data_IF_973420505824
#
_entry.id   IF_973420505824
#
_cell.length_a   1.000
_cell.length_b   1.000
_cell.length_c   1.000
_cell.angle_alpha   90.00
_cell.angle_beta   90.00
_cell.angle_gamma   90.00
#
_symmetry.space_group_name_H-M   'P 1'
#
loop_
_entity.id
_entity.type
_entity.pdbx_description
1 polymer ?
#
# COMPACT_ATOMS: atom_id res chain seq x y z
N UNK A 1 -25.25 -27.25 -1.80
CA UNK A 1 -24.55 -27.07 -0.47
C UNK A 1 -24.08 -25.54 -0.60
N UNK A 2 -24.60 -23.97 -0.04
CA UNK A 2 -23.48 -22.98 -0.48
C UNK A 2 -22.91 -22.21 0.99
N UNK A 3 -21.34 -22.34 0.95
CA UNK A 3 -20.07 -21.61 1.81
C UNK A 3 -20.77 -20.36 1.76
N UNK A 4 -20.59 -19.61 2.93
CA UNK A 4 -20.59 -17.97 3.03
C UNK A 4 -19.49 -17.79 3.92
N UNK A 5 -19.15 -16.82 3.63
CA UNK A 5 -17.87 -16.09 4.40
C UNK A 5 -18.67 -15.82 5.97
N UNK A 6 -17.66 -15.78 7.33
CA UNK A 6 -18.52 -14.99 8.41
C UNK A 6 -18.32 -13.73 8.54
N UNK A 7 -19.44 -12.55 9.04
CA UNK A 7 -18.76 -11.69 8.84
C UNK A 7 -17.34 -11.67 9.13
N UNK A 8 -16.80 -11.81 10.41
CA UNK A 8 -15.37 -11.80 10.82
C UNK A 8 -14.41 -12.22 10.34
N UNK A 9 -14.71 -13.06 8.97
CA UNK A 9 -13.75 -13.45 7.59
C UNK A 9 -13.97 -12.23 6.34
N UNK A 10 -15.03 -11.37 6.28
CA UNK A 10 -15.16 -10.22 5.66
C UNK A 10 -14.29 -9.05 5.65
N UNK A 11 -14.25 -8.68 7.41
CA UNK A 11 -13.35 -8.10 8.29
C UNK A 11 -11.94 -8.44 7.85
N UNK A 12 -11.73 -9.12 8.14
CA UNK A 12 -10.24 -9.75 7.87
C UNK A 12 -9.43 -9.81 6.50
N UNK A 13 -10.55 -9.69 5.47
CA UNK A 13 -10.48 -10.00 3.81
C UNK A 13 -10.21 -8.50 3.71
N UNK A 14 -11.00 -7.52 4.24
CA UNK A 14 -11.01 -5.76 4.17
C UNK A 14 -9.59 -5.18 4.77
N UNK A 15 -9.25 -5.97 5.67
CA UNK A 15 -7.68 -5.71 5.99
C UNK A 15 -6.65 -6.35 5.78
N UNK A 16 -6.87 -7.03 5.06
CA UNK A 16 -5.87 -7.84 4.10
C UNK A 16 -4.95 -7.13 3.25
N UNK A 17 -3.60 -7.40 3.64
CA UNK A 17 -2.99 -5.93 2.66
C UNK A 17 -3.15 -7.15 1.38
N UNK A 18 -3.06 -6.33 0.12
CA UNK A 18 -3.20 -7.00 -1.37
C UNK A 18 -1.58 -8.05 -1.24
N UNK A 19 -1.67 -9.47 -1.88
CA UNK A 19 -0.41 -9.69 -2.03
C UNK A 19 0.55 -9.36 -2.86
N UNK A 20 0.31 -8.19 -3.91
CA UNK A 20 1.25 -7.33 -4.04
C UNK A 20 1.98 -6.76 -3.48
N UNK A 21 1.36 -5.94 -2.72
CA UNK A 21 1.67 -5.04 -1.95
C UNK A 21 2.72 -5.82 -0.56
N UNK A 22 2.12 -7.45 0.23
CA UNK A 22 2.90 -8.15 0.85
C UNK A 22 4.00 -8.50 -0.06
N UNK A 23 4.41 -8.49 -0.95
CA UNK A 23 5.67 -9.17 -1.70
C UNK A 23 6.55 -8.11 -2.17
N UNK A 24 6.39 -7.15 -2.50
CA UNK A 24 6.90 -5.65 -2.21
C UNK A 24 7.64 -5.74 -0.90
N UNK A 25 6.69 -5.31 -0.17
CA UNK A 25 7.34 -5.40 1.45
C UNK A 25 7.96 -6.24 1.59
N UNK A 26 7.90 -7.17 1.36
CA UNK A 26 9.17 -8.62 1.92
C UNK A 26 10.10 -8.48 0.79
N UNK A 27 10.04 -7.92 -0.52
CA UNK A 27 11.26 -7.72 -1.54
C UNK A 27 11.95 -6.53 -0.82
N UNK A 28 11.70 -5.13 -0.22
CA UNK A 28 11.61 -3.44 -0.42
C UNK A 28 13.06 -4.13 1.12
N UNK A 29 11.79 -4.78 2.37
CA UNK A 29 12.85 -4.85 3.22
C UNK A 29 13.86 -5.66 3.55
N UNK A 30 14.28 -6.45 2.56
CA UNK A 30 16.01 -7.37 2.43
C UNK A 30 16.58 -6.52 1.69
N UNK A 31 16.48 -5.50 1.39
CA UNK A 31 17.25 -4.37 0.99
C UNK A 31 18.35 -3.82 2.02
N UNK A 32 19.18 -3.40 1.37
CA UNK A 32 20.05 -3.45 2.24
C UNK A 32 19.90 -1.34 2.51
N UNK A 33 19.91 -0.44 3.71
CA UNK A 33 19.37 0.70 4.34
C UNK A 33 19.72 1.70 2.99
N UNK A 34 20.99 2.32 2.81
CA UNK A 34 21.30 2.57 1.60
C UNK A 34 20.37 2.50 0.11
N UNK A 35 20.25 1.26 -0.22
CA UNK A 35 19.18 0.91 -1.19
C UNK A 35 17.71 1.24 -1.24
N UNK A 36 17.16 1.14 0.10
CA UNK A 36 15.92 1.52 0.76
C UNK A 36 15.59 2.77 0.01
N UNK A 37 16.61 3.58 0.69
CA UNK A 37 16.95 5.39 0.74
C UNK A 37 16.44 6.14 -0.80
N UNK A 38 17.64 5.55 -1.56
CA UNK A 38 17.53 5.73 -2.66
C UNK A 38 16.32 5.24 -3.34
N UNK A 39 15.97 4.19 -3.21
CA UNK A 39 14.44 3.93 -4.01
C UNK A 39 13.32 5.19 -3.55
N UNK A 40 12.99 5.38 -2.13
CA UNK A 40 12.56 6.50 -1.52
C UNK A 40 12.64 7.88 -2.20
N UNK A 41 13.91 8.42 -2.29
CA UNK A 41 14.01 9.17 -2.76
C UNK A 41 13.42 9.50 -4.08
N UNK A 42 13.86 8.45 -4.93
CA UNK A 42 13.66 8.17 -6.49
C UNK A 42 11.81 8.63 -6.89
N UNK A 43 11.20 7.71 -5.47
CA UNK A 43 9.70 7.87 -5.31
C UNK A 43 9.40 9.34 -5.66
N UNK A 44 9.59 9.83 -4.09
CA UNK A 44 9.46 11.65 -3.88
C UNK A 44 9.74 12.26 -5.29
N UNK A 45 10.82 11.97 -5.63
CA UNK A 45 11.19 13.41 -7.01
C UNK A 45 10.54 12.99 -7.91
N UNK A 46 9.88 11.40 -8.48
CA UNK A 46 8.96 11.30 -9.25
C UNK A 46 7.78 11.96 -9.06
N UNK A 47 7.37 11.69 -7.75
CA UNK A 47 5.98 12.18 -7.31
C UNK A 47 5.94 14.17 -7.31
N UNK A 48 7.23 14.63 -6.70
CA UNK A 48 7.51 16.11 -7.09
C UNK A 48 6.82 16.59 -8.16
N UNK A 49 7.75 15.59 -9.33
CA UNK A 49 7.98 16.10 -11.06
C UNK A 49 6.33 15.76 -11.24
N UNK A 50 5.51 15.35 -10.92
CA UNK A 50 3.60 15.01 -11.08
C UNK A 50 3.17 16.17 -10.75
N UNK A 51 3.74 17.14 -10.26
CA UNK A 51 3.15 18.31 -9.37
C UNK A 51 2.15 17.83 -9.11
N UNK A 52 2.47 17.20 -7.93
CA UNK A 52 1.72 16.21 -6.68
C UNK A 52 1.63 17.28 -5.29
N UNK A 53 1.15 18.52 -5.38
CA UNK A 53 1.16 19.58 -4.16
C UNK A 53 -0.07 19.23 -3.63
N UNK A 54 -0.80 18.66 -4.18
CA UNK A 54 -2.48 17.65 -3.58
C UNK A 54 -2.32 16.32 -3.82
N UNK A 55 -1.33 15.39 -4.30
CA UNK A 55 -1.44 13.73 -4.45
C UNK A 55 -1.43 13.31 -3.01
N UNK A 56 -2.70 13.10 -2.78
CA UNK A 56 -2.50 11.99 -1.50
C UNK A 56 -1.98 10.66 -2.44
N UNK A 57 -0.57 10.69 -1.44
CA UNK A 57 0.54 9.81 -2.09
C UNK A 57 -0.23 8.46 -2.13
N UNK A 58 -0.19 8.68 -3.38
CA UNK A 58 -0.62 7.54 -4.14
C UNK A 58 -0.99 6.40 -3.86
N UNK A 59 -1.77 4.89 -3.89
CA UNK A 59 -2.27 4.20 -3.02
C UNK A 59 -1.14 3.07 -2.88
N UNK A 60 0.14 2.76 -2.55
CA UNK A 60 1.22 2.54 -2.82
C UNK A 60 1.37 2.19 -0.86
N UNK A 61 0.77 3.19 0.43
CA UNK A 61 1.10 3.02 1.38
C UNK A 61 -0.61 3.87 2.00
N UNK A 62 -1.92 4.15 1.88
CA UNK A 62 -2.90 4.52 2.18
C UNK A 62 -3.40 2.79 2.81
N UNK A 63 -3.42 3.26 4.17
CA UNK A 63 -4.66 2.32 4.73
C UNK A 63 -6.05 1.87 4.21
N UNK A 64 -6.27 1.21 3.42
CA UNK A 64 -7.60 1.20 2.95
C UNK A 64 -8.81 1.45 3.82
N UNK A 65 -8.33 1.80 5.42
CA UNK A 65 -9.12 2.02 6.54
C UNK A 65 -9.44 3.53 6.82
N UNK A 66 -9.59 4.37 5.29
CA UNK A 66 -9.49 6.04 5.95
C UNK A 66 -10.25 6.35 4.44
N UNK A 67 -10.76 5.53 3.19
CA UNK A 67 -11.34 6.06 2.08
C UNK A 67 -12.86 6.45 3.01
N UNK A 68 -13.41 7.73 3.25
CA UNK A 68 -14.49 8.03 3.14
C UNK A 68 -15.57 7.31 2.30
N UNK A 69 -16.79 6.25 2.84
CA UNK A 69 -17.67 6.05 2.43
C UNK A 69 -19.27 7.01 1.59
N UNK A 70 -18.64 7.06 0.29
CA UNK A 70 -19.85 7.42 -0.42
C UNK A 70 -21.15 7.09 -0.69
#
# INVERSE_FOLDING_TARGET
>A
VQVSLTPAAEEVLERAPSPIQESFANAFSRLETWEQTLILSSLQRVAAMMDATDLPAGPLLVDDSQLPET
#
